data_IF_326494154573
#
_entry.id   IF_326494154573
#
_cell.length_a   1.000
_cell.length_b   1.000
_cell.length_c   1.000
_cell.angle_alpha   90.00
_cell.angle_beta   90.00
_cell.angle_gamma   90.00
#
_symmetry.space_group_name_H-M   'P 1'
#
loop_
_entity.id
_entity.type
_entity.pdbx_description
1 polymer ?
#
# COMPACT_ATOMS: atom_id res chain seq x y z
N UNK A 1 -14.04 -23.18 -3.38
CA UNK A 1 -13.70 -21.87 -2.98
C UNK A 1 -15.41 -21.53 -3.45
N UNK A 2 -16.36 -21.26 -2.55
CA UNK A 2 -17.67 -20.66 -2.51
C UNK A 2 -17.42 -19.18 -3.60
N UNK A 3 -18.04 -19.10 -4.17
CA UNK A 3 -18.45 -17.94 -5.03
C UNK A 3 -19.02 -16.50 -4.02
N UNK A 4 -18.39 -15.65 -4.04
CA UNK A 4 -19.12 -14.80 -3.75
C UNK A 4 -19.61 -14.11 -4.48
N UNK A 5 -21.16 -14.07 -3.96
CA UNK A 5 -22.14 -13.64 -4.99
C UNK A 5 -23.05 -12.00 -4.24
N UNK A 6 -22.24 -10.74 -4.64
CA UNK A 6 -22.93 -9.55 -4.52
C UNK A 6 -24.09 -9.14 -5.46
N UNK A 7 -24.95 -8.58 -4.66
CA UNK A 7 -26.26 -8.94 -5.39
C UNK A 7 -25.99 -7.54 -6.51
N UNK A 8 -26.87 -7.61 -7.28
CA UNK A 8 -27.45 -6.44 -8.16
C UNK A 8 -27.54 -5.38 -7.56
N UNK A 9 -26.96 -3.92 -7.71
CA UNK A 9 -27.97 -3.05 -6.90
C UNK A 9 -29.08 -2.39 -8.72
N UNK A 10 -30.31 -2.34 -8.28
CA UNK A 10 -31.09 -0.82 -8.84
C UNK A 10 -29.73 0.33 -9.26
N UNK A 11 -30.23 1.14 -10.05
CA UNK A 11 -29.73 2.72 -10.33
C UNK A 11 -30.15 3.72 -8.81
N UNK A 12 -31.24 3.51 -7.88
CA UNK A 12 -31.65 4.20 -7.25
C UNK A 12 -31.00 3.12 -6.19
N UNK A 13 -30.72 2.13 -5.89
CA UNK A 13 -30.07 1.84 -4.33
C UNK A 13 -27.97 2.07 -4.61
N UNK A 14 -28.09 1.85 -6.19
CA UNK A 14 -26.60 2.43 -5.96
C UNK A 14 -26.12 3.66 -5.89
N UNK A 15 -27.31 5.01 -6.39
CA UNK A 15 -27.07 6.18 -5.88
C UNK A 15 -27.40 6.14 -4.45
N UNK A 16 -28.02 5.48 -3.73
CA UNK A 16 -28.54 5.31 -2.26
C UNK A 16 -27.25 5.47 -1.57
N UNK A 17 -26.97 3.57 -1.82
CA UNK A 17 -25.75 3.78 -1.35
C UNK A 17 -24.54 4.42 -1.58
N UNK A 18 -24.45 5.63 -2.71
CA UNK A 18 -23.03 6.16 -2.56
C UNK A 18 -23.37 7.46 -2.20
N UNK A 19 -24.97 8.17 -1.92
CA UNK A 19 -25.18 9.02 -0.79
C UNK A 19 -24.31 9.06 0.61
N UNK A 20 -24.92 7.12 1.03
CA UNK A 20 -24.91 6.99 2.76
C UNK A 20 -22.82 6.91 2.61
N UNK A 21 -22.25 6.46 2.18
CA UNK A 21 -20.97 6.59 1.82
C UNK A 21 -20.55 7.62 2.24
N UNK A 22 -20.94 8.91 1.20
CA UNK A 22 -20.38 10.07 1.24
C UNK A 22 -20.98 10.54 2.62
N UNK A 23 -22.19 10.30 3.10
CA UNK A 23 -23.01 11.18 4.15
C UNK A 23 -21.97 11.00 5.22
N UNK A 24 -21.53 9.04 5.27
CA UNK A 24 -20.21 9.03 6.38
C UNK A 24 -19.05 9.67 5.78
N UNK A 25 -18.80 9.82 5.18
CA UNK A 25 -17.56 10.40 5.28
C UNK A 25 -17.67 11.91 5.69
N UNK A 26 -18.44 12.54 5.65
CA UNK A 26 -18.88 14.20 5.46
C UNK A 26 -18.77 14.25 7.70
N UNK A 27 -19.68 13.40 8.20
CA UNK A 27 -19.60 13.17 9.60
C UNK A 27 -18.18 12.95 9.99
N UNK A 28 -17.70 12.35 9.81
CA UNK A 28 -16.22 11.90 10.15
C UNK A 28 -15.20 13.10 9.83
N UNK A 29 -15.37 13.53 8.89
CA UNK A 29 -14.64 14.79 8.20
C UNK A 29 -15.07 16.32 9.58
N UNK A 30 -16.07 16.40 9.82
CA UNK A 30 -16.72 17.53 10.16
C UNK A 30 -16.48 17.19 12.17
N UNK A 31 -15.52 16.20 12.26
CA UNK A 31 -15.17 16.07 13.87
C UNK A 31 -13.62 15.78 14.45
N UNK A 32 -13.43 16.29 12.77
CA UNK A 32 -11.13 16.46 12.58
C UNK A 32 -11.23 17.53 14.09
N UNK A 33 -9.79 16.58 14.90
CA UNK A 33 -9.48 17.61 15.87
C UNK A 33 -8.21 17.04 16.61
N UNK A 34 -8.26 17.43 18.00
CA UNK A 34 -6.94 17.28 18.93
C UNK A 34 -6.96 15.73 19.11
N UNK A 35 -7.94 15.08 18.62
CA UNK A 35 -7.40 13.39 19.18
C UNK A 35 -6.61 13.22 18.08
N UNK A 36 -7.16 13.63 16.85
CA UNK A 36 -6.45 12.93 15.89
C UNK A 36 -4.66 13.86 15.42
N UNK A 37 -5.10 14.74 16.23
CA UNK A 37 -3.23 15.55 16.08
C UNK A 37 -2.48 15.05 17.02
N UNK A 38 -3.13 14.63 18.15
CA UNK A 38 -2.81 13.92 19.62
C UNK A 38 -1.59 12.49 18.61
N UNK A 39 -2.69 11.94 17.67
CA UNK A 39 -2.38 10.41 17.82
C UNK A 39 -1.48 10.68 16.79
N UNK A 40 -1.17 11.24 15.39
CA UNK A 40 0.26 11.75 14.88
C UNK A 40 1.07 12.21 15.17
N UNK A 41 0.96 13.29 16.13
CA UNK A 41 2.20 13.40 17.29
C UNK A 41 3.05 12.36 17.90
N UNK A 42 2.05 11.28 18.67
CA UNK A 42 2.60 10.30 19.04
C UNK A 42 3.16 9.38 17.68
N UNK A 43 2.59 9.17 17.00
CA UNK A 43 3.64 8.17 16.11
C UNK A 43 4.59 8.67 15.04
N UNK A 44 4.76 10.38 15.69
CA UNK A 44 6.29 10.54 14.71
C UNK A 44 7.11 11.01 16.23
N UNK A 45 6.73 10.74 17.07
CA UNK A 45 7.43 10.68 18.76
C UNK A 45 8.11 8.78 18.35
N UNK A 46 7.26 8.03 18.50
CA UNK A 46 7.06 6.78 18.64
C UNK A 46 8.53 6.40 17.74
N UNK A 47 8.43 7.02 15.91
CA UNK A 47 9.30 6.74 15.21
C UNK A 47 10.57 7.49 15.31
N UNK A 48 10.53 8.54 16.08
CA UNK A 48 11.94 8.90 16.55
C UNK A 48 12.48 8.32 17.60
N UNK A 49 11.93 7.99 18.67
CA UNK A 49 12.38 7.26 19.99
C UNK A 49 12.89 5.98 19.44
N UNK A 50 12.29 4.89 19.10
CA UNK A 50 12.45 3.91 18.03
C UNK A 50 14.17 3.84 17.38
N UNK A 51 13.75 4.79 16.45
CA UNK A 51 14.65 4.98 15.60
C UNK A 51 16.17 5.28 16.57
N UNK A 52 15.85 6.19 17.39
CA UNK A 52 17.21 6.41 17.80
C UNK A 52 17.90 5.66 19.12
N UNK A 53 16.79 4.44 19.87
CA UNK A 53 17.26 3.42 20.68
C UNK A 53 17.71 2.05 19.68
N UNK A 54 17.08 2.06 18.47
CA UNK A 54 17.87 0.93 17.66
C UNK A 54 18.76 1.13 17.10
N UNK A 55 19.36 2.63 17.09
CA UNK A 55 20.54 3.40 16.36
C UNK A 55 21.67 2.84 17.83
N UNK A 56 21.34 3.06 19.06
CA UNK A 56 21.93 3.38 20.32
C UNK A 56 22.16 1.81 20.35
N UNK A 57 21.69 1.03 20.80
CA UNK A 57 21.64 -0.21 21.01
C UNK A 57 22.32 -1.03 19.71
N UNK A 58 22.32 -1.05 18.43
CA UNK A 58 23.00 -1.37 17.35
C UNK A 58 24.97 -1.03 17.82
N UNK A 59 24.86 0.08 18.37
CA UNK A 59 26.39 0.83 18.59
C UNK A 59 26.94 -0.01 19.99
N UNK A 60 25.71 0.11 20.72
CA UNK A 60 25.85 -1.19 21.89
C UNK A 60 26.55 -2.55 22.00
N UNK A 61 25.88 -3.04 21.05
CA UNK A 61 25.61 -4.34 20.90
C UNK A 61 27.31 -4.94 20.18
N UNK A 62 27.63 -3.56 19.05
CA UNK A 62 28.82 -3.22 18.49
C UNK A 62 30.08 -3.73 19.50
N UNK A 63 30.18 -2.21 20.96
CA UNK A 63 31.13 -1.98 21.18
C UNK A 63 31.44 -2.82 22.66
N UNK A 64 30.49 -3.57 22.93
CA UNK A 64 30.27 -4.67 24.29
C UNK A 64 29.80 -5.76 24.03
N UNK A 65 31.08 -6.60 24.16
CA UNK A 65 30.73 -8.20 23.19
C UNK A 65 29.97 -9.11 24.56
N UNK A 66 29.60 -8.43 25.59
CA UNK A 66 28.84 -9.25 26.45
C UNK A 66 27.81 -9.11 26.07
N UNK A 67 27.39 -8.28 25.57
CA UNK A 67 25.94 -8.20 25.15
C UNK A 67 25.69 -7.92 23.63
N UNK A 68 26.82 -8.47 22.73
CA UNK A 68 26.37 -8.16 21.20
C UNK A 68 25.38 -8.76 20.63
N UNK A 69 25.00 -9.83 20.59
CA UNK A 69 24.12 -10.61 20.30
C UNK A 69 22.81 -9.80 21.04
N UNK A 70 22.47 -9.87 22.18
CA UNK A 70 20.75 -9.08 22.66
C UNK A 70 21.13 -7.94 22.28
N UNK A 71 21.51 -7.19 22.33
CA UNK A 71 21.68 -5.50 22.29
C UNK A 71 21.48 -5.57 20.48
N UNK A 72 21.87 -6.52 19.68
CA UNK A 72 22.12 -6.08 18.26
C UNK A 72 20.60 -6.45 17.54
N UNK A 73 20.44 -7.75 18.30
CA UNK A 73 18.70 -7.73 18.23
C UNK A 73 17.74 -7.08 18.50
N UNK A 74 17.94 -6.62 19.81
CA UNK A 74 16.94 -5.52 20.11
C UNK A 74 17.14 -3.92 19.28
N UNK A 75 18.21 -3.79 18.78
CA UNK A 75 18.40 -2.46 17.91
C UNK A 75 17.96 -3.04 16.52
N UNK A 76 18.47 -3.90 15.61
CA UNK A 76 17.89 -4.34 14.52
C UNK A 76 15.70 -4.47 14.97
N UNK A 77 15.55 -4.74 15.46
CA UNK A 77 14.01 -5.45 15.66
C UNK A 77 13.28 -3.55 15.96
N UNK A 78 13.92 -2.58 16.74
CA UNK A 78 13.33 -1.34 17.65
C UNK A 78 13.81 -0.36 15.69
N UNK A 79 14.84 -0.85 14.89
CA UNK A 79 15.27 0.04 13.81
C UNK A 79 14.16 0.11 13.35
N UNK A 80 13.95 -1.88 12.51
CA UNK A 80 12.87 -1.93 11.60
C UNK A 80 11.49 -1.80 11.93
N UNK A 81 11.15 -1.94 13.49
CA UNK A 81 9.59 -1.18 13.93
C UNK A 81 9.84 0.57 13.94
N UNK A 82 10.71 1.42 13.96
CA UNK A 82 10.86 2.49 13.36
C UNK A 82 10.58 2.79 11.80
N UNK A 83 11.12 2.22 11.43
CA UNK A 83 11.31 2.01 9.96
C UNK A 83 9.95 1.79 9.14
N UNK A 84 8.80 0.72 9.76
CA UNK A 84 8.00 0.35 9.74
C UNK A 84 6.76 1.37 9.62
N UNK A 85 6.97 2.14 11.05
CA UNK A 85 6.17 3.40 11.12
C UNK A 85 5.99 4.11 10.67
N UNK A 86 7.55 4.60 10.10
CA UNK A 86 7.44 5.78 9.34
C UNK A 86 6.70 5.58 8.04
N UNK A 87 7.32 4.41 7.53
CA UNK A 87 7.08 3.87 6.47
C UNK A 87 5.47 4.00 6.08
N UNK A 88 4.97 2.73 7.01
CA UNK A 88 3.11 2.41 7.17
C UNK A 88 1.94 3.72 7.61
N UNK A 89 2.66 3.97 8.53
CA UNK A 89 1.74 4.70 9.70
C UNK A 89 1.87 6.64 9.42
N UNK A 90 3.18 6.83 9.71
CA UNK A 90 3.47 8.04 9.16
C UNK A 90 3.36 9.03 8.13
N UNK A 91 4.43 8.28 6.96
CA UNK A 91 4.44 9.17 5.93
C UNK A 91 3.31 8.78 4.92
N UNK A 92 2.93 7.28 5.17
CA UNK A 92 2.12 7.30 3.69
C UNK A 92 0.84 7.96 4.14
N UNK A 93 0.27 7.82 5.28
CA UNK A 93 -0.91 8.77 5.98
C UNK A 93 -0.62 10.40 5.70
N UNK A 94 0.26 10.54 6.01
CA UNK A 94 0.42 12.26 5.89
C UNK A 94 0.58 12.55 4.26
N UNK A 95 1.16 11.73 3.68
CA UNK A 95 1.56 11.89 2.02
C UNK A 95 0.21 12.37 1.33
N UNK A 96 -0.63 10.96 1.98
CA UNK A 96 -2.49 11.26 1.50
C UNK A 96 -2.76 12.36 1.81
N UNK A 97 -2.49 13.38 2.87
CA UNK A 97 -3.14 14.43 2.90
C UNK A 97 -3.93 14.77 4.64
N UNK A 98 -4.23 13.44 5.21
CA UNK A 98 -4.61 13.21 6.09
C UNK A 98 -4.87 13.95 7.57
N UNK A 99 -3.40 15.25 7.23
CA UNK A 99 -2.93 15.89 8.60
C UNK A 99 -3.01 17.56 8.17
N UNK A 100 -3.12 17.84 7.18
CA UNK A 100 -3.29 18.82 5.95
C UNK A 100 -3.85 20.02 6.75
N UNK A 101 -5.35 19.45 7.39
CA UNK A 101 -6.25 20.38 8.17
C UNK A 101 -5.53 20.76 8.98
N UNK A 102 -4.19 20.31 9.81
CA UNK A 102 -3.70 20.90 11.07
C UNK A 102 -2.98 22.36 10.73
N UNK A 103 -2.69 22.63 9.73
CA UNK A 103 -1.87 23.56 9.07
C UNK A 103 -0.25 23.07 9.39
N UNK A 104 0.10 22.35 10.40
CA UNK A 104 1.45 21.86 10.52
C UNK A 104 2.45 21.76 9.16
N UNK A 105 3.68 22.50 8.88
CA UNK A 105 4.27 22.75 8.29
C UNK A 105 5.26 21.27 7.97
N UNK A 106 5.44 20.41 9.35
CA UNK A 106 6.48 19.27 9.23
C UNK A 106 5.01 17.61 9.00
N UNK A 107 3.83 18.13 8.53
CA UNK A 107 2.65 17.20 8.37
C UNK A 107 1.85 17.14 7.31
N UNK A 108 2.79 18.28 6.65
CA UNK A 108 1.70 18.89 4.94
C UNK A 108 2.10 17.57 3.97
N UNK A 109 0.95 17.16 3.38
CA UNK A 109 1.13 15.62 2.38
C UNK A 109 1.42 16.45 1.30
N UNK A 110 1.89 17.97 0.51
CA UNK A 110 1.98 17.83 -0.48
C UNK A 110 3.55 17.99 -0.78
N UNK A 111 4.38 18.17 0.73
CA UNK A 111 5.66 18.74 1.07
C UNK A 111 6.44 17.40 1.75
N UNK A 112 5.63 16.61 2.61
CA UNK A 112 6.59 15.54 3.12
C UNK A 112 7.16 14.47 2.62
N UNK A 113 8.16 14.57 2.94
CA UNK A 113 9.30 13.38 2.45
C UNK A 113 9.63 12.16 3.15
N UNK A 114 9.20 10.62 2.67
CA UNK A 114 9.82 9.71 3.81
C UNK A 114 10.97 8.93 3.30
N UNK A 115 11.02 8.14 4.69
CA UNK A 115 12.24 7.76 4.62
C UNK A 115 12.89 6.39 3.72
N UNK A 116 12.41 6.14 2.60
CA UNK A 116 12.75 5.29 1.86
C UNK A 116 13.44 5.87 0.17
N UNK A 117 13.76 4.94 -0.46
CA UNK A 117 14.75 5.29 -1.74
C UNK A 117 13.30 6.19 -2.70
N UNK A 118 12.38 5.48 -2.77
CA UNK A 118 11.64 6.23 -3.60
C UNK A 118 10.79 7.81 -3.10
N UNK A 119 10.66 8.33 -4.45
CA UNK A 119 10.46 9.71 -3.57
C UNK A 119 8.77 9.91 -3.31
N UNK A 120 8.26 11.10 -2.62
CA UNK A 120 7.10 10.81 -2.24
C UNK A 120 6.11 11.91 -3.61
N UNK A 121 7.14 12.87 -4.23
CA UNK A 121 6.54 13.27 -5.78
C UNK A 121 5.81 12.23 -6.82
N UNK A 122 7.27 11.18 -6.88
CA UNK A 122 6.47 9.92 -7.50
C UNK A 122 5.12 8.80 -6.95
N UNK A 123 5.14 9.37 -5.72
CA UNK A 123 4.14 8.65 -5.32
C UNK A 123 2.55 9.11 -5.51
N UNK A 124 2.62 10.08 -4.84
CA UNK A 124 1.82 11.11 -4.72
C UNK A 124 0.84 11.06 -6.47
N UNK A 125 1.59 11.04 -7.19
CA UNK A 125 1.37 10.59 -9.04
C UNK A 125 0.90 9.46 -8.81
N UNK A 126 1.69 8.20 -8.80
CA UNK A 126 1.24 7.05 -8.90
C UNK A 126 0.38 6.16 -8.09
N UNK A 127 0.54 6.37 -7.08
CA UNK A 127 -0.01 6.24 -6.23
C UNK A 127 -1.76 6.90 -5.64
N UNK A 128 -1.35 7.89 -4.88
CA UNK A 128 -2.28 8.97 -4.65
C UNK A 128 -3.18 9.03 -5.96
N UNK A 129 -3.18 9.76 -6.65
CA UNK A 129 -3.55 9.88 -7.95
C UNK A 129 -4.05 8.57 -8.99
N UNK A 130 -3.17 7.72 -9.24
CA UNK A 130 -3.37 6.88 -10.17
C UNK A 130 -4.12 5.57 -9.49
N UNK A 131 -3.19 5.00 -8.62
CA UNK A 131 -3.94 3.77 -7.78
C UNK A 131 -5.39 3.38 -7.48
N UNK A 132 -5.41 5.24 -6.46
CA UNK A 132 -6.70 5.73 -5.52
C UNK A 132 -7.89 6.13 -6.56
N UNK A 133 -7.54 6.60 -7.58
CA UNK A 133 -8.48 6.82 -8.86
C UNK A 133 -9.19 5.12 -9.72
N UNK A 134 -7.80 4.93 -10.21
CA UNK A 134 -8.27 3.65 -10.77
C UNK A 134 -8.22 2.30 -10.28
N UNK A 135 -8.10 2.12 -8.79
CA UNK A 135 -8.17 0.76 -8.47
C UNK A 135 -8.48 -0.78 -8.92
N UNK A 136 -7.19 -1.09 -9.22
CA UNK A 136 -7.44 -2.22 -10.18
C UNK A 136 -8.18 -2.79 -11.62
N UNK A 137 -8.00 -0.97 -12.08
CA UNK A 137 -8.39 -1.34 -13.17
C UNK A 137 -7.26 -1.28 -14.49
N UNK A 138 -7.65 -2.43 -15.33
CA UNK A 138 -6.67 -2.92 -16.01
C UNK A 138 -5.62 -1.98 -16.96
N UNK A 139 -4.18 -2.00 -16.68
CA UNK A 139 -4.03 -0.60 -17.73
C UNK A 139 -4.16 0.82 -17.93
N UNK A 140 -4.74 0.82 -16.51
CA UNK A 140 -4.94 2.41 -15.62
C UNK A 140 -3.91 2.17 -14.21
N UNK A 141 -4.03 1.36 -13.56
CA UNK A 141 -3.47 1.26 -12.37
C UNK A 141 -1.77 0.41 -12.30
N UNK A 142 -1.04 1.22 -12.13
CA UNK A 142 0.09 0.69 -12.34
C UNK A 142 0.40 0.02 -11.26
N UNK A 143 -0.23 0.07 -10.19
CA UNK A 143 0.21 -0.74 -8.91
C UNK A 143 -0.19 -2.88 -9.23
N UNK A 144 -0.58 -3.18 -10.09
CA UNK A 144 -1.37 -3.93 -10.13
C UNK A 144 -0.16 -5.49 -10.78
N UNK A 145 0.43 -5.92 -9.64
CA UNK A 145 1.49 -6.56 -10.12
C UNK A 145 3.12 -5.99 -10.17
N UNK A 146 2.93 -4.42 -9.83
CA UNK A 146 3.89 -3.67 -9.96
C UNK A 146 4.65 -3.69 -11.62
N UNK A 147 3.98 -4.35 -12.74
CA UNK A 147 4.72 -4.74 -13.80
C UNK A 147 5.52 -6.12 -13.43
N UNK A 148 5.53 -6.51 -12.84
CA UNK A 148 6.48 -7.63 -12.38
C UNK A 148 5.84 -9.20 -12.31
N UNK A 149 4.66 -9.10 -11.70
CA UNK A 149 3.62 -10.19 -11.58
C UNK A 149 2.57 -9.71 -12.16
N UNK A 150 1.93 -11.84 -12.53
CA UNK A 150 1.02 -11.56 -13.31
C UNK A 150 0.06 -12.14 -12.17
N UNK A 151 -1.20 -11.04 -11.83
CA UNK A 151 -1.82 -11.32 -10.59
C UNK A 151 -3.34 -11.60 -10.84
N UNK A 152 -3.80 -11.82 -12.08
CA UNK A 152 -4.83 -12.16 -12.90
C UNK A 152 -5.31 -12.78 -13.77
N UNK A 153 -6.06 -13.76 -14.31
CA UNK A 153 -6.04 -14.12 -15.08
C UNK A 153 -6.26 -13.39 -16.63
N UNK A 154 -6.77 -11.99 -16.76
CA UNK A 154 -7.30 -11.15 -17.71
C UNK A 154 -5.43 -10.80 -18.04
N UNK A 155 -4.24 -10.51 -17.47
CA UNK A 155 -3.06 -10.34 -17.68
C UNK A 155 -2.18 -11.03 -18.94
N UNK A 156 -2.15 -11.16 -19.84
CA UNK A 156 -1.60 -11.49 -20.73
C UNK A 156 -0.46 -12.45 -20.20
N UNK A 157 -0.38 -13.83 -20.32
CA UNK A 157 0.30 -14.55 -20.05
C UNK A 157 2.19 -14.80 -20.65
N UNK A 158 2.98 -14.34 -20.33
CA UNK A 158 4.29 -14.59 -21.02
C UNK A 158 5.74 -15.48 -19.78
N UNK A 159 6.21 -16.60 -21.13
CA UNK A 159 7.33 -17.08 -20.14
C UNK A 159 7.82 -16.70 -19.25
N UNK A 160 8.26 -15.16 -18.81
CA UNK A 160 9.09 -14.66 -17.78
C UNK A 160 8.37 -15.08 -16.81
N UNK A 161 6.76 -14.93 -16.69
CA UNK A 161 5.98 -15.65 -15.50
C UNK A 161 6.37 -16.94 -14.86
N UNK A 162 6.70 -17.62 -15.02
CA UNK A 162 7.01 -18.88 -15.06
C UNK A 162 8.45 -18.80 -13.62
N UNK A 163 9.33 -18.18 -13.37
CA UNK A 163 10.05 -17.02 -12.74
C UNK A 163 8.99 -16.47 -11.39
N UNK A 164 8.11 -16.09 -11.77
CA UNK A 164 7.25 -14.87 -10.86
C UNK A 164 7.33 -15.40 -9.45
N UNK A 165 7.36 -17.01 -9.15
CA UNK A 165 7.35 -17.53 -7.49
C UNK A 165 8.70 -16.53 -6.71
N UNK A 166 9.61 -16.66 -7.40
CA UNK A 166 11.37 -16.35 -7.00
C UNK A 166 11.52 -14.66 -7.33
N UNK A 167 10.81 -14.41 -8.36
CA UNK A 167 10.71 -12.77 -9.06
C UNK A 167 9.82 -12.08 -7.47
N UNK A 168 9.18 -12.81 -6.37
CA UNK A 168 7.94 -12.31 -5.69
C UNK A 168 9.00 -12.05 -4.81
N UNK A 169 9.52 -13.20 -4.23
CA UNK A 169 10.57 -12.97 -3.27
C UNK A 169 11.34 -12.19 -3.48
N UNK A 170 12.44 -11.75 -4.49
CA UNK A 170 13.13 -11.21 -4.52
C UNK A 170 12.72 -9.06 -4.52
N UNK A 171 11.24 -9.69 -4.84
CA UNK A 171 10.39 -7.95 -5.16
C UNK A 171 10.33 -7.73 -3.26
N UNK A 172 9.91 -8.80 -2.73
CA UNK A 172 9.63 -8.69 -1.17
C UNK A 172 10.83 -7.71 -0.55
N UNK A 173 12.05 -8.94 -0.36
CA UNK A 173 12.92 -8.15 -0.07
C UNK A 173 12.98 -6.86 -0.16
N UNK A 174 13.54 -6.39 -2.21
CA UNK A 174 13.77 -5.21 -2.06
C UNK A 174 12.14 -4.49 -2.61
N UNK A 175 11.92 -4.03 -1.73
CA UNK A 175 10.11 -3.57 -2.34
C UNK A 175 10.47 -2.13 -2.91
N UNK A 176 11.03 -1.23 -1.67
CA UNK A 176 11.37 0.08 -1.64
C UNK A 176 11.68 0.39 -3.10
N UNK A 177 12.89 -0.23 -3.49
CA UNK A 177 13.67 -0.32 -4.54
C UNK A 177 12.79 -0.79 -5.98
N UNK A 178 12.04 -1.67 -5.88
CA UNK A 178 11.00 -2.03 -6.82
C UNK A 178 9.82 -1.13 -7.24
N UNK A 179 9.43 -0.39 -6.51
CA UNK A 179 8.79 1.25 -6.47
C UNK A 179 9.23 1.96 -7.10
N UNK A 180 10.63 2.19 -6.61
CA UNK A 180 11.40 3.42 -7.37
C UNK A 180 11.77 3.42 -8.40
N UNK A 181 12.22 1.90 -8.89
CA UNK A 181 12.23 1.79 -10.45
C UNK A 181 11.13 1.85 -11.57
N UNK A 182 10.00 1.22 -10.99
CA UNK A 182 8.22 1.00 -11.22
C UNK A 182 8.48 2.22 -11.96
N UNK A 183 8.24 3.68 -10.91
CA UNK A 183 8.07 4.77 -11.07
C UNK A 183 8.87 5.73 -12.70
N UNK A 184 9.69 5.33 -12.76
CA UNK A 184 10.58 5.48 -13.94
C UNK A 184 9.89 4.89 -15.27
N UNK A 185 9.04 4.13 -15.23
CA UNK A 185 8.51 3.59 -16.32
C UNK A 185 9.28 2.94 -17.70
N UNK A 186 10.35 2.32 -17.39
CA UNK A 186 11.14 1.87 -17.83
C UNK A 186 11.03 1.33 -19.48
N UNK A 187 9.62 0.75 -19.41
CA UNK A 187 8.71 -0.25 -20.15
C UNK A 187 8.42 0.82 -20.95
N UNK A 188 8.48 2.53 -20.97
CA UNK A 188 7.96 3.45 -21.82
C UNK A 188 9.52 3.80 -22.92
N UNK A 189 10.51 3.74 -22.24
CA UNK A 189 11.64 4.09 -22.93
C UNK A 189 11.83 2.87 -24.37
N UNK A 190 11.59 1.26 -23.84
CA UNK A 190 11.55 0.56 -24.42
C UNK A 190 10.50 0.55 -25.73
N UNK A 191 8.96 1.06 -25.51
CA UNK A 191 8.40 0.91 -26.48
C UNK A 191 8.48 2.16 -27.07
N UNK A 192 9.44 2.86 -26.91
CA UNK A 192 10.17 4.12 -27.81
C UNK A 192 8.94 5.60 -27.06
N UNK A 193 8.54 5.43 -26.22
CA UNK A 193 7.62 6.34 -25.97
C UNK A 193 8.17 7.35 -24.84
N UNK A 194 9.55 7.31 -24.61
CA UNK A 194 10.06 8.01 -23.76
C UNK A 194 11.80 7.87 -24.35
N UNK A 195 12.07 9.26 -24.44
CA UNK A 195 13.61 9.21 -24.79
C UNK A 195 14.58 9.35 -23.51
N UNK A 196 15.66 8.59 -23.55
CA UNK A 196 16.65 8.33 -22.54
C UNK A 196 16.94 10.34 -21.85
N UNK A 197 16.74 10.91 -22.60
CA UNK A 197 16.75 11.99 -22.07
C UNK A 197 16.33 12.92 -21.01
N UNK A 198 14.56 12.54 -21.52
CA UNK A 198 13.39 12.52 -20.49
C UNK A 198 13.69 11.39 -19.38
N UNK A 199 14.33 10.15 -19.53
CA UNK A 199 14.58 9.27 -18.39
C UNK A 199 15.32 9.63 -17.07
N UNK A 200 16.66 10.26 -17.85
CA UNK A 200 17.81 10.63 -16.86
C UNK A 200 17.31 11.76 -16.29
N UNK A 201 16.53 12.75 -16.74
CA UNK A 201 15.63 13.66 -15.87
C UNK A 201 14.71 13.32 -15.33
N UNK A 202 13.88 12.13 -15.07
CA UNK A 202 13.32 11.63 -14.40
C UNK A 202 13.96 10.81 -13.26
N UNK A 203 15.04 10.51 -13.47
CA UNK A 203 15.74 9.38 -12.66
C UNK A 203 16.42 10.18 -11.35
N UNK A 204 16.67 11.44 -11.69
CA UNK A 204 17.95 12.52 -11.14
C UNK A 204 17.49 12.39 -9.99
N UNK A 205 16.03 13.08 -9.53
CA UNK A 205 15.32 13.00 -7.76
C UNK A 205 15.48 11.77 -7.44
N UNK A 206 15.13 11.02 -8.43
CA UNK A 206 15.05 9.36 -7.50
C UNK A 206 16.31 8.96 -7.14
N UNK A 207 17.52 9.17 -8.16
CA UNK A 207 18.77 8.74 -7.97
C UNK A 207 19.62 9.82 -7.09
N UNK A 208 19.06 10.68 -6.21
CA UNK A 208 19.87 12.00 -5.43
C UNK A 208 19.11 11.22 -4.10
N UNK A 209 17.79 10.80 -3.66
CA UNK A 209 17.27 10.04 -3.08
C UNK A 209 17.61 8.60 -2.36
N UNK A 210 17.62 7.79 -4.10
CA UNK A 210 18.70 6.65 -3.41
C UNK A 210 19.96 6.63 -3.43
N UNK A 211 20.94 7.68 -3.21
CA UNK A 211 22.07 8.12 -2.99
C UNK A 211 21.87 8.63 -1.65
N UNK A 212 21.30 9.34 -1.44
CA UNK A 212 20.91 9.81 0.02
C UNK A 212 20.94 8.51 0.95
N UNK A 213 20.05 8.04 0.82
CA UNK A 213 19.32 6.56 1.41
C UNK A 213 20.65 5.45 1.80
N UNK A 214 21.09 5.15 1.05
CA UNK A 214 22.24 4.55 0.64
C UNK A 214 23.42 4.83 1.59
N UNK A 215 24.19 6.28 1.31
CA UNK A 215 24.88 6.93 2.02
C UNK A 215 24.82 6.91 3.49
N UNK A 216 23.13 7.58 4.22
CA UNK A 216 23.27 7.11 5.97
C UNK A 216 23.30 5.98 6.14
N UNK A 217 22.41 4.77 5.56
CA UNK A 217 22.21 3.41 6.57
C UNK A 217 23.12 2.79 5.80
N UNK A 218 23.86 2.53 5.00
CA UNK A 218 25.16 1.55 4.48
C UNK A 218 26.29 1.81 4.27
N UNK A 219 26.53 3.65 4.81
CA UNK A 219 28.11 4.12 5.15
C UNK A 219 27.89 4.70 6.20
N UNK A 220 27.32 5.84 6.29
CA UNK A 220 26.75 7.03 7.45
C UNK A 220 27.24 6.08 8.73
N UNK A 221 26.15 5.50 8.83
CA UNK A 221 25.79 4.85 10.23
C UNK A 221 26.95 3.84 10.59
N UNK A 222 27.57 2.68 9.37
CA UNK A 222 28.23 2.32 9.61
C UNK A 222 29.61 2.24 10.29
N UNK A 223 30.10 3.30 8.99
CA UNK A 223 31.60 4.04 9.28
C UNK A 223 31.51 4.81 10.84
N UNK A 224 30.43 5.17 11.71
CA UNK A 224 30.53 6.29 12.88
C UNK A 224 31.06 5.11 13.89
N UNK A 225 30.45 3.73 13.74
CA UNK A 225 31.20 2.26 14.68
C UNK A 225 32.20 1.80 14.36
N UNK A 226 33.60 2.35 13.19
CA UNK A 226 34.74 2.56 12.96
C UNK A 226 35.07 0.78 12.83
N UNK A 227 35.73 0.21 13.78
CA UNK A 227 36.05 -1.47 13.72
C UNK A 227 34.99 -1.82 13.41
N UNK A 228 34.00 -1.72 14.17
CA UNK A 228 32.85 -2.49 14.33
C UNK A 228 31.63 -1.92 13.38
N UNK A 229 32.00 -1.23 12.08
CA UNK A 229 31.96 -1.21 10.80
C UNK A 229 30.57 -2.52 10.21
N UNK A 230 31.24 -3.52 10.18
CA UNK A 230 29.97 -4.68 9.64
C UNK A 230 28.75 -5.48 10.44
N UNK A 231 28.65 -5.71 12.10
CA UNK A 231 27.72 -5.60 12.65
C UNK A 231 26.93 -4.20 12.50
N UNK A 232 26.78 -3.07 12.16
CA UNK A 232 26.32 -2.06 12.22
C UNK A 232 25.54 -2.13 10.70
N UNK A 233 26.41 -2.13 9.79
CA UNK A 233 26.07 -2.45 8.53
C UNK A 233 24.81 -3.42 8.37
N UNK A 234 25.23 -4.57 8.98
CA UNK A 234 24.29 -5.98 8.92
C UNK A 234 23.04 -5.52 9.58
N UNK A 235 23.14 -4.58 10.89
CA UNK A 235 21.75 -4.50 11.58
C UNK A 235 21.10 -3.53 10.67
N UNK A 236 21.57 -2.72 9.90
CA UNK A 236 20.65 -1.69 9.13
C UNK A 236 20.26 -2.40 7.58
N UNK A 237 21.03 -3.38 7.36
CA UNK A 237 20.52 -4.44 6.38
C UNK A 237 19.29 -4.71 5.93
N UNK A 238 19.32 -5.44 7.48
CA UNK A 238 18.18 -6.55 8.22
C UNK A 238 16.93 -5.67 9.00
N UNK A 239 17.40 -4.55 9.07
CA UNK A 239 15.89 -3.69 9.20
C UNK A 239 15.32 -3.43 8.15
N UNK A 240 15.83 -2.99 6.98
CA UNK A 240 15.27 -2.39 5.35
C UNK A 240 14.83 -3.63 5.39
N UNK A 241 15.51 -4.86 5.01
CA UNK A 241 14.76 -5.94 4.63
C UNK A 241 13.52 -6.45 5.82
N UNK A 242 13.33 -6.27 6.83
CA UNK A 242 12.27 -6.56 7.37
C UNK A 242 11.14 -5.41 6.97
N UNK A 243 11.46 -4.46 6.76
CA UNK A 243 10.75 -3.03 6.67
C UNK A 243 9.49 -3.77 5.38
N UNK A 244 10.65 -3.87 4.05
CA UNK A 244 10.48 -4.23 3.14
C UNK A 244 9.32 -5.22 2.67
N UNK A 245 9.75 -6.31 3.46
CA UNK A 245 9.07 -7.82 3.82
C UNK A 245 7.77 -7.23 4.23
N UNK A 246 7.60 -6.70 5.31
CA UNK A 246 6.16 -6.37 5.85
C UNK A 246 5.24 -5.35 5.01
N UNK A 247 6.06 -4.11 4.55
CA UNK A 247 5.20 -3.15 3.81
C UNK A 247 4.62 -4.06 2.25
N UNK A 248 5.36 -5.22 1.95
CA UNK A 248 4.78 -6.04 0.78
C UNK A 248 3.75 -6.62 1.06
N UNK A 249 3.91 -7.39 2.53
CA UNK A 249 2.55 -8.23 2.49
C UNK A 249 1.45 -7.93 3.04
N UNK A 250 1.30 -6.22 3.61
CA UNK A 250 0.77 -5.54 3.84
C UNK A 250 -0.05 -5.24 2.32
N UNK A 251 0.88 -4.48 1.56
CA UNK A 251 -0.23 -3.93 0.46
C UNK A 251 -0.65 -4.83 -0.77
N UNK A 252 0.42 -6.39 -0.52
CA UNK A 252 -0.52 -7.49 -1.40
C UNK A 252 -1.76 -8.08 -1.07
N UNK A 253 -1.92 -8.25 0.54
CA UNK A 253 -3.14 -8.23 0.90
C UNK A 253 -4.30 -7.44 0.74
N UNK A 254 -3.83 -6.19 1.01
CA UNK A 254 -5.01 -5.44 0.60
C UNK A 254 -5.14 -5.22 -0.75
N UNK A 255 -4.77 -5.89 -1.91
CA UNK A 255 -5.32 -5.77 -3.27
C UNK A 255 -5.52 -7.12 -3.91
N UNK A 256 -4.88 -8.36 -3.11
CA UNK A 256 -4.65 -9.31 -4.25
C UNK A 256 -4.89 -10.15 -3.91
N UNK A 257 -5.77 -10.62 -2.45
CA UNK A 257 -6.48 -11.64 -2.28
C UNK A 257 -7.77 -12.45 -3.05
N UNK A 258 -7.97 -13.72 -2.70
CA UNK A 258 -8.89 -14.30 -3.43
C UNK A 258 -10.11 -14.17 -4.12
N UNK A 259 -10.60 -13.05 -3.17
CA UNK A 259 -11.76 -11.88 -3.68
C UNK A 259 -11.96 -10.49 -3.98
N UNK A 260 -10.65 -10.11 -4.15
CA UNK A 260 -9.73 -9.15 -4.66
C UNK A 260 -10.26 -8.84 -6.14
N UNK A 261 -11.34 -7.97 -7.28
CA UNK A 261 -11.62 -7.68 -8.61
C UNK A 261 -10.33 -7.31 -9.50
N UNK A 262 -10.63 -7.55 -10.64
CA UNK A 262 -9.75 -6.31 -11.13
C UNK A 262 -11.33 -6.12 -12.60
N UNK A 263 -10.72 -4.97 -12.81
CA UNK A 263 -11.80 -3.99 -13.80
C UNK A 263 -10.89 -4.11 -15.42
N UNK A 264 -12.21 -4.06 -16.30
CA UNK A 264 -12.16 -3.46 -17.46
C UNK A 264 -12.09 -1.80 -17.75
N UNK A 265 -10.96 -1.37 -18.22
CA UNK A 265 -10.77 0.39 -18.41
C UNK A 265 -12.70 0.72 -19.27
N UNK A 266 -13.54 0.21 -19.20
CA UNK A 266 -14.62 0.81 -20.03
C UNK A 266 -15.19 0.98 -18.88
N UNK A 267 -15.22 0.43 -17.94
CA UNK A 267 -16.20 0.71 -16.09
C UNK A 267 -15.88 1.82 -16.00
N UNK A 268 -14.81 2.88 -15.85
CA UNK A 268 -14.77 4.00 -15.63
C UNK A 268 -15.49 5.11 -16.50
N UNK A 269 -15.41 4.41 -17.48
CA UNK A 269 -16.46 5.69 -18.14
C UNK A 269 -17.90 5.76 -17.83
N UNK A 270 -18.47 6.93 -17.56
CA UNK A 270 -19.73 7.44 -17.23
C UNK A 270 -19.48 6.92 -15.51
N UNK A 271 -18.26 6.64 -14.85
CA UNK A 271 -18.36 6.05 -13.50
C UNK A 271 -19.68 6.91 -12.58
N UNK A 272 -20.86 6.57 -12.12
CA UNK A 272 -21.20 7.11 -10.74
C UNK A 272 -20.55 7.13 -9.86
N UNK A 273 -20.91 7.80 -8.19
CA UNK A 273 -20.54 7.76 -7.53
C UNK A 273 -20.76 6.43 -6.70
N UNK A 274 -21.76 5.53 -6.55
CA UNK A 274 -21.70 4.40 -6.33
C UNK A 274 -21.15 3.63 -6.91
N UNK A 275 -20.59 3.53 -8.57
CA UNK A 275 -20.23 2.76 -9.00
C UNK A 275 -18.42 2.47 -8.21
N UNK A 276 -18.14 3.82 -8.67
CA UNK A 276 -16.97 3.84 -7.98
C UNK A 276 -16.48 3.25 -6.64
N UNK A 277 -17.31 3.35 -5.39
CA UNK A 277 -17.51 2.90 -3.95
C UNK A 277 -17.65 0.99 -4.40
N UNK A 278 -18.41 1.08 -4.95
CA UNK A 278 -18.36 -0.67 -5.34
C UNK A 278 -17.10 -1.08 -5.99
N UNK A 279 -16.37 -0.32 -6.79
CA UNK A 279 -15.09 -0.65 -7.52
C UNK A 279 -13.96 -0.54 -6.51
N UNK A 280 -14.25 0.18 -5.92
CA UNK A 280 -13.02 0.33 -4.51
C UNK A 280 -13.28 -0.62 -3.17
N UNK A 281 -14.21 -1.32 -3.38
CA UNK A 281 -15.10 -2.32 -2.16
C UNK A 281 -14.69 -3.53 -2.76
N UNK A 282 -15.11 -3.73 -4.22
CA UNK A 282 -14.29 -5.10 -4.80
C UNK A 282 -13.09 -5.47 -4.81
N UNK A 283 -12.47 -4.21 -5.22
CA UNK A 283 -10.77 -3.95 -5.30
C UNK A 283 -10.34 -4.05 -4.24
N UNK A 284 -10.40 -4.17 -3.38
CA UNK A 284 -9.91 -4.23 -1.68
C UNK A 284 -10.08 -5.30 -0.89
N UNK A 285 -9.11 -5.64 0.43
CA UNK A 285 -9.31 -6.81 0.97
C UNK A 285 -8.64 -5.91 3.03
N UNK A 286 -9.60 -5.94 3.26
CA UNK A 286 -9.28 -5.73 5.17
C UNK A 286 -8.32 -7.08 5.48
N UNK A 287 -7.66 -7.13 6.46
CA UNK A 287 -7.24 -7.72 7.39
C UNK A 287 -7.76 -7.61 9.07
N UNK A 288 -7.91 -9.17 9.46
CA UNK A 288 -8.33 -8.88 11.07
C UNK A 288 -7.25 -8.98 11.39
N UNK A 289 -7.49 -8.19 13.16
CA UNK A 289 -6.36 -8.01 13.90
C UNK A 289 -6.83 -7.30 14.78
N UNK A 290 -5.89 -6.68 16.17
CA UNK A 290 -5.92 -5.98 16.85
C UNK A 290 -5.59 -4.30 16.60
N UNK A 291 -5.15 -3.52 17.54
CA UNK A 291 -4.97 -2.07 17.70
C UNK A 291 -3.41 -2.24 17.17
N UNK A 292 -2.47 -3.31 17.42
CA UNK A 292 -1.06 -3.88 17.32
C UNK A 292 -0.82 -3.66 15.64
N UNK A 293 -1.97 -4.84 15.10
CA UNK A 293 -1.65 -4.72 13.80
C UNK A 293 -2.30 -3.32 13.61
N UNK A 294 -3.36 -2.86 12.88
CA UNK A 294 -3.68 -1.69 12.83
C UNK A 294 -2.37 -0.74 12.87
N UNK A 295 -1.80 -0.61 13.65
CA UNK A 295 -0.63 0.38 13.86
C UNK A 295 0.22 0.42 12.52
N UNK A 296 0.64 -1.32 13.09
CA UNK A 296 1.92 -1.99 11.89
C UNK A 296 1.81 -1.87 11.29
N UNK A 297 0.15 -1.89 10.18
CA UNK A 297 -0.09 -2.23 9.07
C UNK A 297 -0.46 -0.67 8.50
N UNK A 298 -0.01 0.64 9.21
CA UNK A 298 -0.08 1.89 8.84
C UNK A 298 -1.83 1.66 8.84
N UNK A 299 -2.24 1.95 9.48
CA UNK A 299 -4.27 1.10 9.46
C UNK A 299 -4.55 0.91 7.93
N UNK A 300 -3.83 0.27 7.29
CA UNK A 300 -4.03 -0.49 5.91
C UNK A 300 -4.74 -1.85 6.21
N UNK A 301 -4.96 -2.22 7.67
CA UNK A 301 -5.93 -3.51 7.73
C UNK A 301 -6.88 -3.43 7.77
N UNK A 302 -7.74 -2.28 7.26
CA UNK A 302 -8.32 -1.39 6.65
C UNK A 302 -8.43 -0.71 5.68
N UNK A 303 -8.26 -1.53 4.59
CA UNK A 303 -7.91 -0.93 3.27
C UNK A 303 -9.41 -0.19 2.42
N UNK A 304 -10.18 -1.05 2.59
CA UNK A 304 -11.35 -0.48 1.97
C UNK A 304 -11.86 0.60 2.59
N UNK A 305 -11.62 1.29 3.58
CA UNK A 305 -11.78 1.92 4.54
C UNK A 305 -11.42 3.47 4.07
N UNK A 306 -9.60 2.71 3.62
CA UNK A 306 -8.12 3.71 3.21
C UNK A 306 -8.97 3.92 1.67
N UNK A 307 -8.88 3.57 1.05
CA UNK A 307 -9.51 3.21 -0.99
C UNK A 307 -11.20 4.14 -0.45
N UNK A 308 -11.59 4.40 0.37
CA UNK A 308 -12.89 5.04 0.20
C UNK A 308 -13.01 6.94 0.54
N UNK A 309 -12.04 6.52 1.55
CA UNK A 309 -11.76 8.00 2.63
C UNK A 309 -9.67 8.14 2.60
N UNK A 310 -9.53 8.13 1.59
CA UNK A 310 -7.81 8.21 2.36
C UNK A 310 -7.30 9.31 2.27
N UNK A 311 -8.11 10.44 2.53
CA UNK A 311 -7.87 11.74 3.69
C UNK A 311 -8.82 11.95 4.35
N UNK A 312 -9.01 11.11 5.21
CA UNK A 312 -9.70 10.89 6.52
C UNK A 312 -7.81 9.87 7.20
N UNK A 313 -8.05 10.57 8.64
CA UNK A 313 -6.98 10.24 9.69
C UNK A 313 -7.21 8.68 9.75
N UNK A 314 -6.13 7.84 9.71
CA UNK A 314 -6.16 6.53 9.40
C UNK A 314 -6.79 5.66 10.79
N UNK A 315 -6.78 6.73 11.89
CA UNK A 315 -7.07 6.32 13.31
C UNK A 315 -8.25 6.19 13.38
N UNK A 316 -8.77 6.38 12.79
CA UNK A 316 -10.41 6.72 12.50
C UNK A 316 -11.13 5.22 11.67
N UNK A 317 -10.38 4.91 10.65
CA UNK A 317 -10.59 3.62 10.26
C UNK A 317 -11.55 2.22 10.71
N UNK A 318 -10.85 2.20 12.02
CA UNK A 318 -11.23 0.92 12.62
C UNK A 318 -12.72 1.52 13.43
N UNK A 319 -13.43 2.31 13.45
CA UNK A 319 -14.88 2.83 13.25
C UNK A 319 -15.32 3.13 12.37
N UNK A 320 -14.50 3.42 11.11
CA UNK A 320 -15.50 3.83 10.14
C UNK A 320 -15.81 2.18 9.77
N UNK A 321 -15.15 1.49 9.43
CA UNK A 321 -15.43 -0.01 9.20
C UNK A 321 -16.76 -0.90 9.40
N UNK A 322 -16.81 -0.27 10.85
CA UNK A 322 -17.76 -0.83 11.55
C UNK A 322 -19.38 -0.18 10.84
N UNK A 323 -19.33 0.58 10.83
CA UNK A 323 -20.59 1.32 9.57
C UNK A 323 -20.46 0.91 8.32
N UNK A 324 -19.35 0.94 7.76
CA UNK A 324 -19.32 0.34 6.28
C UNK A 324 -19.54 -1.21 6.41
N UNK A 325 -19.20 -1.87 6.92
CA UNK A 325 -19.41 -3.05 6.64
C UNK A 325 -21.13 -3.35 6.85
N UNK A 326 -21.52 -2.54 7.93
CA UNK A 326 -23.02 -2.73 8.01
C UNK A 326 -24.09 -1.62 6.56
N UNK A 327 -23.41 -1.14 5.94
CA UNK A 327 -23.64 -0.46 4.90
C UNK A 327 -23.97 -1.56 3.74
N UNK A 328 -22.60 -1.99 3.42
CA UNK A 328 -22.41 -3.46 2.53
C UNK A 328 -23.36 -4.52 3.09
N UNK A 329 -23.44 -4.85 3.60
CA UNK A 329 -24.95 -5.72 4.58
C UNK A 329 -26.25 -5.53 4.08
N UNK A 330 -26.65 -4.23 4.46
CA UNK A 330 -27.78 -3.70 4.06
C UNK A 330 -27.97 -3.85 2.46
N UNK A 331 -27.02 -3.77 1.71
CA UNK A 331 -26.66 -3.51 -0.18
C UNK A 331 -26.11 -5.20 -0.07
N UNK A 332 -26.53 -6.06 0.44
CA UNK A 332 -25.77 -7.14 0.14
C UNK A 332 -24.76 -7.13 -0.64
N UNK A 333 -23.91 -6.31 0.06
CA UNK A 333 -22.48 -6.56 -0.73
C UNK A 333 -21.45 -7.15 0.07
N UNK A 334 -20.61 -8.10 -1.22
CA UNK A 334 -19.38 -8.66 0.49
C UNK A 334 -18.27 -8.06 0.90
N UNK A 335 -18.26 -7.85 1.98
CA UNK A 335 -16.83 -7.12 2.68
C UNK A 335 -15.94 -7.88 3.02
N UNK A 336 -14.95 -7.97 2.12
CA UNK A 336 -13.62 -8.77 1.58
C UNK A 336 -12.78 -8.55 3.30
N UNK A 337 -13.01 -9.48 4.22
CA UNK A 337 -11.88 -9.02 5.43
C UNK A 337 -11.57 -11.25 5.63
N UNK A 338 -10.19 -11.07 5.94
CA UNK A 338 -9.52 -12.09 7.46
C UNK A 338 -8.39 -12.06 7.38
N UNK A 339 -7.72 -12.89 8.50
CA UNK A 339 -6.79 -12.71 8.27
C UNK A 339 -5.28 -13.30 8.00
N UNK A 340 -4.34 -12.15 8.53
CA UNK A 340 -2.87 -11.83 7.61
C UNK A 340 -2.76 -13.34 6.81
N UNK A 341 -2.60 -14.52 7.89
CA UNK A 341 -1.61 -15.74 7.43
C UNK A 341 -2.58 -16.04 6.34
N UNK A 342 -4.30 -16.17 6.56
CA UNK A 342 -5.12 -16.75 5.07
C UNK A 342 -5.04 -15.81 3.93
N UNK A 343 -4.87 -14.07 4.07
CA UNK A 343 -4.63 -13.69 3.06
C UNK A 343 -3.55 -13.31 1.91
N UNK A 344 -2.39 -13.55 3.02
CA UNK A 344 -1.00 -13.83 2.64
C UNK A 344 -1.10 -14.92 1.42
N UNK A 345 -1.18 -16.45 2.27
CA UNK A 345 -1.96 -17.24 1.41
C UNK A 345 -2.55 -17.62 0.59
N UNK A 346 -3.57 -16.74 0.27
CA UNK A 346 -3.97 -16.55 -0.96
C UNK A 346 -3.35 -15.99 -2.13
N UNK A 347 -2.58 -14.92 -1.40
CA UNK A 347 -2.19 -14.08 -2.84
C UNK A 347 -0.86 -14.56 -3.14
N UNK A 348 0.11 -15.57 -2.57
CA UNK A 348 0.97 -16.35 -2.31
C UNK A 348 0.39 -17.56 -3.74
N UNK A 349 -0.56 -18.32 -3.39
CA UNK A 349 -1.25 -19.11 -4.08
C UNK A 349 -1.41 -18.59 -5.77
N UNK A 350 -2.22 -17.07 -5.45
CA UNK A 350 -2.40 -16.42 -6.91
C UNK A 350 -1.16 -16.04 -7.79
N UNK A 351 -0.03 -15.68 -6.97
CA UNK A 351 1.15 -15.44 -7.43
C UNK A 351 1.94 -16.90 -8.37
N UNK A 352 1.50 -18.21 -7.57
CA UNK A 352 1.87 -19.05 -7.85
C UNK A 352 1.25 -19.66 -9.40
N UNK A 353 0.14 -19.45 -9.12
CA UNK A 353 -1.21 -20.54 -9.94
C UNK A 353 -1.09 -19.37 -11.21
N UNK A 354 -0.85 -18.26 -11.32
CA UNK A 354 -0.12 -17.28 -12.43
C UNK A 354 0.80 -17.18 -13.39
N UNK A 355 2.02 -18.11 -12.48
CA UNK A 355 2.77 -18.26 -13.27
C UNK A 355 2.64 -18.86 -14.40
N UNK A 356 1.14 -20.04 -13.96
CA UNK A 356 1.16 -20.85 -15.27
C UNK A 356 0.46 -20.43 -16.44
N UNK A 357 0.37 -20.27 -17.87
CA UNK A 357 -1.00 -20.05 -18.72
C UNK A 357 -2.18 -20.43 -18.27
N UNK A 358 -3.28 -19.51 -18.38
CA UNK A 358 -4.50 -20.10 -17.82
C UNK A 358 -5.50 -18.90 -18.90
N UNK A 359 -6.85 -19.93 -19.29
CA UNK A 359 -7.22 -19.13 -20.03
C UNK A 359 -7.84 -17.60 -19.56
N UNK A 360 -8.24 -16.63 -20.18
CA UNK A 360 -8.25 -15.50 -19.32
C UNK A 360 -9.78 -16.01 -19.17
N UNK A 361 -9.94 -15.24 -17.73
CA UNK A 361 -11.23 -15.06 -16.71
C UNK A 361 -12.60 -14.35 -17.63
N UNK A 362 -13.90 -14.73 -17.57
CA UNK A 362 -14.53 -13.50 -18.02
C UNK A 362 -14.29 -12.76 -16.76
N UNK A 363 -13.94 -11.19 -17.21
CA UNK A 363 -14.05 -9.86 -16.51
C UNK A 363 -15.27 -10.17 -15.72
N UNK A 364 -15.82 -9.98 -14.52
CA UNK A 364 -17.31 -9.86 -13.95
C UNK A 364 -17.02 -8.28 -14.58
N UNK A 365 -17.56 -7.51 -15.36
CA UNK A 365 -18.46 -6.23 -15.69
C UNK A 365 -19.21 -5.85 -14.29
N UNK A 366 -18.76 -4.42 -13.48
CA UNK A 366 -20.02 -3.76 -13.04
C UNK A 366 -20.98 -3.86 -13.91
N UNK A 367 -22.20 -4.00 -13.15
CA UNK A 367 -23.71 -3.68 -14.24
C UNK A 367 -23.37 -2.25 -14.88
N UNK A 368 -23.26 -2.04 -16.65
CA UNK A 368 -23.63 -0.99 -17.04
C UNK A 368 -24.56 0.04 -16.44
N UNK A 369 -24.00 1.35 -16.27
CA UNK A 369 -25.46 2.08 -16.08
C UNK A 369 -26.18 2.02 -17.18
N UNK A 370 -27.36 1.52 -17.67
CA UNK A 370 -28.37 1.48 -18.21
C UNK A 370 -29.17 0.20 -18.94
N UNK A 371 -28.52 -0.94 -18.56
CA UNK A 371 -28.97 -2.33 -19.23
C UNK A 371 -30.04 -3.33 -18.24
N UNK A 372 -30.95 -2.22 -17.24
CA UNK A 372 -31.74 -2.62 -16.51
C UNK A 372 -33.20 -2.50 -16.95
N UNK A 373 -33.22 -2.24 -18.62
CA UNK A 373 -34.40 -1.55 -19.08
C UNK A 373 -34.86 -2.47 -20.73
N UNK A 374 -33.89 -3.91 -20.62
CA UNK A 374 -34.53 -4.59 -21.86
C UNK A 374 -34.47 -5.88 -21.33
N UNK A 375 -35.78 -6.07 -20.67
CA UNK A 375 -36.46 -7.27 -20.43
C UNK A 375 -37.58 -7.74 -22.06
N UNK A 376 -37.01 -8.76 -22.81
CA UNK A 376 -38.26 -9.05 -23.65
C UNK A 376 -39.29 -9.30 -23.27
N UNK A 377 -40.41 -8.90 -23.77
CA UNK A 377 -41.82 -8.94 -24.00
C UNK A 377 -42.39 -10.33 -24.42
#
# INVERSE_FOLDING_TARGET
MSSVHNRALSPAELQAFGDELDALRARHLATLGARDARYIRRVVAAVRWTGVAGRALLFLGAFVHSVLIPAWIAGVVMLALSKILENMELAHNVIHGQYDWMGDPQLQGSTYEWDIVGTADNWRKTHNFRHHTYTNVRGLDDDIGYGLLRIFPEQRWRPFYLMQPVVAVVFALLFEWGIAIQDLRLGRVFAGKMTLRQLGAQFRPVGRKMGKQMFKDYLLFPALAGPFFLPVLLGNVVANLIRNVWTYVIIFCGHFTANAETFPKECVRDESRGHWYLRQLRGSSNLTGGKLMNVMSGNLSHQIEHHFYPDIPANRYAAIAVEVKDICARYGQHYNTGSLPRQFGQVMWRIVRHAFPSKPGRARALPAVGEASRQPG
#
